data_IF_560989437685
#
_entry.id   IF_560989437685
#
_cell.length_a   1.000
_cell.length_b   1.000
_cell.length_c   1.000
_cell.angle_alpha   90.00
_cell.angle_beta   90.00
_cell.angle_gamma   90.00
#
_symmetry.space_group_name_H-M   'P 1'
#
loop_
_entity.id
_entity.type
_entity.pdbx_description
1 polymer ?
#
# COMPACT_ATOMS: atom_id res chain seq x y z
N UNK A 1 5.74 39.39 -15.60
CA UNK A 1 4.60 38.68 -15.73
C UNK A 1 4.64 37.00 -16.51
N UNK A 2 5.90 36.60 -17.23
CA UNK A 2 6.60 35.57 -17.37
C UNK A 2 6.62 34.66 -16.19
N UNK A 3 7.34 35.11 -15.25
CA UNK A 3 7.46 34.70 -14.13
C UNK A 3 6.59 33.86 -13.12
N UNK A 4 5.18 34.93 -13.22
CA UNK A 4 4.33 34.99 -12.75
C UNK A 4 3.13 33.71 -13.07
N UNK A 5 3.25 33.36 -14.54
CA UNK A 5 2.83 32.45 -15.14
C UNK A 5 3.77 31.37 -15.04
N UNK A 6 4.63 30.99 -14.98
CA UNK A 6 5.89 29.87 -14.91
C UNK A 6 5.23 29.38 -13.55
N UNK A 7 5.25 30.20 -12.36
CA UNK A 7 4.96 29.69 -11.00
C UNK A 7 3.31 28.71 -10.64
N UNK A 8 2.45 29.68 -11.66
CA UNK A 8 1.19 29.20 -11.57
C UNK A 8 1.27 27.58 -12.27
N UNK A 9 1.84 27.57 -13.46
CA UNK A 9 2.33 26.27 -14.03
C UNK A 9 2.67 25.32 -13.50
N UNK A 10 3.60 26.07 -12.46
CA UNK A 10 4.10 24.55 -11.59
C UNK A 10 3.03 24.02 -10.32
N UNK A 11 2.42 25.38 -9.98
CA UNK A 11 1.40 24.83 -9.10
C UNK A 11 0.23 24.17 -10.07
N UNK A 12 0.29 23.79 -10.79
CA UNK A 12 -0.71 23.03 -11.51
C UNK A 12 -0.40 21.94 -11.81
N UNK A 13 0.96 22.03 -12.24
CA UNK A 13 1.61 20.41 -12.44
C UNK A 13 1.77 19.99 -11.32
N UNK A 14 2.27 20.32 -10.10
CA UNK A 14 2.38 19.84 -9.07
C UNK A 14 1.20 19.53 -8.16
N UNK A 15 0.03 20.12 -8.20
CA UNK A 15 -1.14 19.60 -7.91
C UNK A 15 -1.94 18.27 -8.76
N UNK A 16 -1.72 18.66 -9.88
CA UNK A 16 -2.11 17.32 -10.80
C UNK A 16 -1.21 15.98 -10.47
N UNK A 17 -0.08 16.25 -9.80
CA UNK A 17 0.66 15.25 -9.49
C UNK A 17 0.17 14.22 -8.33
N UNK A 18 0.29 15.35 -7.13
CA UNK A 18 -0.57 14.37 -6.11
C UNK A 18 -2.08 13.91 -6.18
N UNK A 19 -2.83 14.49 -7.16
CA UNK A 19 -4.31 14.02 -7.53
C UNK A 19 -3.53 12.68 -7.91
N UNK A 20 -3.10 12.67 -8.97
CA UNK A 20 -2.82 10.87 -9.40
C UNK A 20 -2.20 10.67 -8.41
N UNK A 21 -0.91 11.06 -7.53
CA UNK A 21 -0.37 9.75 -6.45
C UNK A 21 -1.75 9.45 -5.35
N UNK A 22 -2.59 10.39 -5.26
CA UNK A 22 -3.71 10.23 -4.15
C UNK A 22 -4.75 9.00 -4.47
N UNK A 23 -4.97 9.23 -6.07
CA UNK A 23 -5.54 8.01 -6.86
C UNK A 23 -4.83 6.77 -6.92
N UNK A 24 -3.78 6.64 -7.21
CA UNK A 24 -2.67 5.16 -6.86
C UNK A 24 -2.69 4.64 -5.90
N UNK A 25 -1.96 5.38 -4.95
CA UNK A 25 -2.65 4.77 -3.39
C UNK A 25 -3.92 4.13 -3.04
N UNK A 26 -4.78 4.90 -3.35
CA UNK A 26 -6.04 4.37 -3.11
C UNK A 26 -6.62 2.88 -3.79
N UNK A 27 -5.91 2.96 -4.97
CA UNK A 27 -5.86 1.57 -5.59
C UNK A 27 -4.85 1.30 -5.20
N UNK A 28 -3.82 0.95 -4.80
CA UNK A 28 -3.34 0.19 -3.76
C UNK A 28 -3.84 -0.43 -2.27
N UNK A 29 -5.00 -0.26 -2.11
CA UNK A 29 -5.43 -0.55 -0.63
C UNK A 29 -6.23 -1.84 -1.33
N UNK A 30 -5.69 -3.00 -0.53
CA UNK A 30 -6.32 -4.13 -0.44
C UNK A 30 -7.85 -4.74 0.38
N UNK A 31 -8.71 -4.70 -0.09
CA UNK A 31 -10.44 -4.76 0.25
C UNK A 31 -10.07 -5.86 1.60
N UNK A 32 -9.44 -6.43 1.94
CA UNK A 32 -9.68 -6.54 3.48
C UNK A 32 -9.30 -5.96 4.46
N UNK A 33 -8.07 -4.73 4.13
CA UNK A 33 -7.69 -4.00 4.75
C UNK A 33 -8.45 -2.71 4.80
N UNK A 34 -9.33 -2.19 4.03
CA UNK A 34 -9.69 -1.00 3.95
C UNK A 34 -10.32 -0.61 5.52
N UNK A 35 -11.02 -1.45 6.06
CA UNK A 35 -11.38 -1.20 7.44
C UNK A 35 -10.74 -0.98 8.34
N UNK A 36 -9.43 -1.57 7.85
CA UNK A 36 -8.15 -1.42 9.40
C UNK A 36 -7.40 0.33 8.53
N UNK A 37 -7.45 0.75 7.49
CA UNK A 37 -7.03 1.77 6.96
C UNK A 37 -7.55 2.82 6.97
N UNK A 38 -8.93 2.80 7.11
CA UNK A 38 -10.12 3.99 7.44
C UNK A 38 -10.21 5.29 8.18
N UNK A 39 -9.10 4.89 9.37
CA UNK A 39 -8.89 6.07 9.97
C UNK A 39 -7.69 6.84 9.83
N UNK A 40 -6.40 5.86 8.73
CA UNK A 40 -6.00 6.56 8.11
C UNK A 40 -5.97 7.47 6.49
N UNK A 41 -7.08 7.43 6.12
CA UNK A 41 -7.77 7.48 4.96
C UNK A 41 -8.32 8.59 4.82
N UNK A 42 -9.07 8.83 6.57
CA UNK A 42 -9.73 9.61 6.79
C UNK A 42 -9.03 11.07 7.64
N UNK A 43 -7.64 10.78 8.01
CA UNK A 43 -6.36 11.56 8.19
C UNK A 43 -5.87 12.15 7.10
N UNK A 44 -5.94 11.59 6.14
CA UNK A 44 -5.33 12.21 4.79
C UNK A 44 -6.58 12.95 3.86
N UNK A 45 -7.87 12.55 3.80
CA UNK A 45 -8.99 13.71 3.03
C UNK A 45 -8.91 14.71 4.06
N UNK A 46 -9.10 14.94 5.33
CA UNK A 46 -8.62 15.92 6.17
C UNK A 46 -7.75 17.17 5.50
N UNK A 47 -6.87 16.60 5.45
CA UNK A 47 -5.21 17.54 4.66
C UNK A 47 -5.47 17.50 3.49
N UNK A 48 -6.23 16.60 2.58
CA UNK A 48 -6.36 17.19 1.34
C UNK A 48 -7.86 18.44 1.35
N UNK A 49 -8.69 18.23 2.09
CA UNK A 49 -9.55 19.04 2.20
C UNK A 49 -9.71 20.74 1.97
N UNK A 50 -8.50 21.15 1.75
CA UNK A 50 -8.41 22.87 2.00
C UNK A 50 -8.27 23.02 0.84
N UNK A 51 -7.55 22.18 -0.31
CA UNK A 51 -7.28 22.18 -1.42
C UNK A 51 -8.90 22.11 -2.77
N UNK A 52 -9.77 21.21 -1.98
CA UNK A 52 -11.09 21.29 -2.39
C UNK A 52 -12.35 22.22 -2.33
N UNK A 53 -12.11 22.84 -1.11
CA UNK A 53 -12.61 24.21 -0.82
C UNK A 53 -12.53 25.57 -0.59
N UNK A 54 -11.21 25.48 -0.22
CA UNK A 54 -10.81 27.17 0.28
C UNK A 54 -9.27 27.67 -0.19
N UNK A 55 -8.64 26.84 -1.06
CA UNK A 55 -7.32 26.98 -1.49
C UNK A 55 -7.44 27.01 -2.62
N UNK A 56 -7.00 27.67 -3.90
CA UNK A 56 -6.36 27.71 -5.24
C UNK A 56 -5.22 28.17 -5.72
N UNK A 57 -5.33 27.86 -6.97
CA UNK A 57 -3.74 27.81 -7.51
C UNK A 57 -3.06 28.73 -7.62
N UNK A 58 -3.35 30.14 -7.52
CA UNK A 58 -3.29 31.27 -6.65
C UNK A 58 -2.93 32.17 -5.28
N UNK A 59 -3.03 31.26 -4.29
CA UNK A 59 -3.11 31.24 -2.87
C UNK A 59 -1.50 31.32 -2.85
N UNK A 60 -1.15 32.26 -1.78
CA UNK A 60 -0.23 33.05 -1.26
C UNK A 60 0.78 31.66 -0.74
N UNK A 61 -0.25 30.31 0.22
CA UNK A 61 0.03 29.21 0.98
C UNK A 61 -0.24 28.18 0.36
N UNK A 62 -0.28 28.16 -1.06
CA UNK A 62 -0.01 26.58 -1.44
C UNK A 62 0.82 26.39 -2.06
N UNK A 63 2.52 26.87 -1.57
CA UNK A 63 3.59 25.69 -1.52
C UNK A 63 3.59 25.02 -0.08
N UNK A 64 2.84 25.66 0.88
CA UNK A 64 3.34 24.96 2.40
C UNK A 64 1.83 23.64 1.93
N UNK A 65 0.63 23.99 1.41
CA UNK A 65 -0.41 23.19 1.34
C UNK A 65 0.43 21.47 0.58
N UNK A 66 0.79 22.31 -0.36
CA UNK A 66 1.33 21.41 -1.69
C UNK A 66 2.38 20.23 -0.84
N UNK A 67 3.46 20.70 0.14
CA UNK A 67 4.27 20.30 0.84
C UNK A 67 3.63 19.16 1.66
N UNK A 68 2.47 20.01 2.57
CA UNK A 68 2.14 19.12 3.64
C UNK A 68 1.24 17.78 3.10
N UNK A 69 0.71 17.92 1.68
CA UNK A 69 -0.06 16.44 0.87
C UNK A 69 1.45 15.64 0.53
N UNK A 70 2.17 16.43 0.07
CA UNK A 70 3.23 15.68 -0.54
C UNK A 70 3.33 14.15 0.76
N UNK A 71 4.11 15.33 1.71
CA UNK A 71 4.52 14.28 3.16
C UNK A 71 3.49 13.17 3.64
N UNK A 72 2.26 13.99 3.61
CA UNK A 72 1.36 12.87 3.83
C UNK A 72 0.45 11.57 2.99
N UNK A 73 1.12 11.97 1.95
CA UNK A 73 0.85 10.88 1.02
C UNK A 73 1.88 9.86 0.34
N UNK A 74 3.36 10.25 0.97
CA UNK A 74 4.64 9.55 1.02
C UNK A 74 4.73 8.71 2.37
N UNK A 75 3.89 9.27 3.68
CA UNK A 75 3.69 8.62 4.77
C UNK A 75 3.01 7.44 4.57
N UNK A 76 2.03 7.96 3.81
CA UNK A 76 0.57 6.80 3.37
C UNK A 76 1.27 5.91 3.00
N UNK A 77 2.14 6.08 1.50
CA UNK A 77 2.17 5.14 0.83
C UNK A 77 3.21 4.11 1.67
N UNK A 78 4.57 4.46 2.74
CA UNK A 78 5.47 3.47 3.02
C UNK A 78 4.65 2.81 3.78
N UNK A 79 3.44 3.22 4.41
CA UNK A 79 2.86 2.11 5.46
C UNK A 79 1.83 0.94 4.21
N UNK A 80 1.27 1.80 3.11
CA UNK A 80 0.85 0.41 2.22
C UNK A 80 1.58 -0.39 1.97
N UNK A 81 3.15 -0.04 1.42
CA UNK A 81 3.73 -0.83 0.82
C UNK A 81 4.09 -1.67 1.86
N UNK A 82 4.48 -1.35 3.22
CA UNK A 82 5.30 -2.23 4.51
C UNK A 82 3.86 -3.38 4.96
N UNK A 83 2.32 -2.57 4.74
CA UNK A 83 1.16 -3.59 5.07
C UNK A 83 1.01 -4.76 3.91
N UNK A 84 1.10 -4.23 2.44
CA UNK A 84 0.53 -5.34 1.53
C UNK A 84 2.07 -6.26 1.15
N UNK A 85 3.22 -5.80 1.92
CA UNK A 85 4.55 -6.98 2.00
C UNK A 85 3.97 -8.20 3.52
N UNK A 86 3.72 -7.48 4.47
CA UNK A 86 3.23 -8.01 4.94
C UNK A 86 2.18 -9.44 5.12
N UNK A 87 1.14 -8.66 4.52
CA UNK A 87 0.18 -9.81 3.80
C UNK A 87 0.84 -10.59 2.60
N UNK A 88 1.14 -10.20 1.75
CA UNK A 88 1.67 -11.52 0.62
C UNK A 88 2.62 -12.66 0.71
N UNK A 89 3.97 -11.77 1.96
CA UNK A 89 5.01 -12.48 1.70
C UNK A 89 5.04 -13.17 3.32
N UNK A 90 4.46 -12.59 4.22
CA UNK A 90 4.41 -13.04 5.34
C UNK A 90 3.56 -14.00 6.35
N UNK A 91 2.24 -13.30 5.21
CA UNK A 91 1.05 -14.34 5.79
C UNK A 91 0.65 -15.44 4.90
N UNK A 92 0.17 -14.62 3.74
CA UNK A 92 0.01 -15.70 2.47
C UNK A 92 0.56 -16.39 1.82
N UNK A 93 1.91 -15.77 1.73
CA UNK A 93 3.23 -16.97 1.04
C UNK A 93 3.39 -18.27 2.21
N UNK A 94 3.45 -17.82 3.53
CA UNK A 94 3.45 -18.97 4.98
C UNK A 94 2.52 -19.65 4.86
N UNK A 95 1.16 -19.32 4.64
CA UNK A 95 0.02 -20.12 4.53
C UNK A 95 -0.27 -21.19 3.50
N UNK A 96 0.33 -20.69 2.37
CA UNK A 96 0.73 -21.17 1.09
C UNK A 96 1.05 -22.42 1.12
N UNK A 97 2.71 -21.98 1.66
CA UNK A 97 3.72 -23.16 1.97
C UNK A 97 3.18 -24.38 3.23
N UNK A 98 2.16 -24.19 4.24
CA UNK A 98 2.14 -24.91 5.22
C UNK A 98 0.69 -25.57 4.57
N UNK A 99 0.10 -24.94 3.92
CA UNK A 99 -1.28 -25.71 3.38
C UNK A 99 -0.58 -27.11 2.01
N UNK A 100 0.92 -26.48 1.51
CA UNK A 100 1.21 -27.57 0.42
C UNK A 100 2.16 -28.53 0.97
N UNK A 101 2.85 -28.46 2.35
CA UNK A 101 3.80 -29.47 3.05
C UNK A 101 3.34 -30.74 3.33
N UNK A 102 4.09 -31.51 2.77
CA UNK A 102 3.83 -32.75 3.07
C UNK A 102 3.84 -33.43 4.28
N UNK A 103 3.16 -33.74 5.00
CA UNK A 103 3.43 -34.38 6.10
C UNK A 103 4.34 -35.37 6.82
N UNK A 104 4.44 -36.40 5.52
CA UNK A 104 4.79 -37.55 5.40
C UNK A 104 5.10 -37.69 3.84
N UNK A 105 6.33 -38.59 3.80
CA UNK A 105 6.95 -38.97 2.42
C UNK A 105 6.19 -40.12 2.59
N UNK A 106 5.30 -40.70 1.29
CA UNK A 106 4.60 -41.60 1.30
C UNK A 106 5.21 -42.79 -0.09
N UNK A 107 5.57 -44.00 -0.05
CA UNK A 107 6.19 -44.37 -1.21
C UNK A 107 5.18 -44.32 -2.27
N UNK A 108 5.55 -43.91 -3.30
CA UNK A 108 4.86 -43.88 -4.89
C UNK A 108 5.51 -45.27 -5.68
N UNK A 109 6.09 -46.07 -5.27
CA UNK A 109 6.48 -47.28 -6.52
C UNK A 109 6.02 -48.53 -6.04
N UNK A 110 6.48 -48.62 -4.47
CA UNK A 110 6.26 -50.17 -3.74
C UNK A 110 5.78 -49.80 -2.24
N UNK A 111 4.52 -50.94 -2.10
CA UNK A 111 4.36 -50.67 -0.50
C UNK A 111 5.09 -51.37 0.12
N UNK A 112 5.20 -50.31 1.57
CA UNK A 112 6.71 -51.13 2.24
C UNK A 112 5.30 -51.20 3.70
N UNK A 113 6.48 -51.93 4.59
CA UNK A 113 5.36 -52.26 5.82
C UNK A 113 5.50 -51.26 6.94
N UNK A 114 4.46 -51.36 7.92
CA UNK A 114 4.09 -50.01 8.83
C UNK A 114 5.52 -49.96 9.74
N UNK A 115 6.33 -51.19 9.46
CA UNK A 115 7.25 -51.01 10.88
C UNK A 115 8.86 -49.83 10.18
N UNK A 116 8.81 -50.44 8.63
CA UNK A 116 9.49 -49.34 7.61
C UNK A 116 9.33 -48.04 7.80
N UNK A 117 8.19 -47.60 7.58
CA UNK A 117 7.18 -46.49 7.16
C UNK A 117 7.40 -45.64 8.88
N UNK A 118 6.91 -46.41 9.84
CA UNK A 118 7.66 -45.67 11.01
C UNK A 118 9.42 -45.32 11.24
N UNK A 119 10.25 -46.20 10.54
CA UNK A 119 11.02 -45.99 11.18
C UNK A 119 11.80 -44.75 9.74
N UNK A 120 11.39 -44.51 9.16
CA UNK A 120 11.31 -43.36 7.65
C UNK A 120 10.93 -42.09 8.78
N UNK A 121 9.47 -42.35 9.36
CA UNK A 121 9.05 -41.10 9.63
C UNK A 121 9.38 -40.50 11.82
N UNK A 122 10.94 -41.00 11.95
CA UNK A 122 11.42 -40.61 13.20
C UNK A 122 11.85 -39.65 13.39
#
# INVERSE_FOLDING_TARGET
LAQREDIIKKHYQDLTQLVEKNKHLREKIKQPFEALLTPKIQRLNDIIKPGLTSLTWASLTIDDYINTVTSSLDEFELMLDRANDLITFRIDSVLNEISTMSLCDLPEDEAITPENFLQQTQ
#
